data_IF_307669130292
#
_entry.id   IF_307669130292
#
_cell.length_a   1.000
_cell.length_b   1.000
_cell.length_c   1.000
_cell.angle_alpha   90.00
_cell.angle_beta   90.00
_cell.angle_gamma   90.00
#
_symmetry.space_group_name_H-M   'P 1'
#
loop_
_entity.id
_entity.type
_entity.pdbx_description
1 polymer ?
#
# COMPACT_ATOMS: atom_id res chain seq x y z
N UNK A 1 -3.89 3.75 7.14
CA UNK A 1 -5.20 3.67 6.36
C UNK A 1 -5.58 1.83 6.34
N UNK A 2 -7.04 2.50 6.37
CA UNK A 2 -7.94 1.36 6.65
C UNK A 2 -8.46 0.65 5.62
N UNK A 3 -8.51 -0.71 5.44
CA UNK A 3 -8.74 -1.53 4.36
C UNK A 3 -10.07 -1.45 4.53
N UNK A 4 -10.95 -0.94 2.98
CA UNK A 4 -12.28 -1.62 3.19
C UNK A 4 -12.96 -3.33 2.97
N UNK A 5 -12.00 -3.96 2.83
CA UNK A 5 -12.36 -5.58 2.93
C UNK A 5 -12.23 -6.17 4.61
N UNK A 6 -11.34 -5.20 5.23
CA UNK A 6 -10.91 -6.21 6.08
C UNK A 6 -10.91 -5.45 7.68
N UNK A 7 -11.43 -4.05 7.55
CA UNK A 7 -11.87 -3.53 9.03
C UNK A 7 -10.03 -3.33 9.47
N UNK A 8 -8.76 -3.85 9.10
CA UNK A 8 -7.36 -3.84 9.38
C UNK A 8 -6.81 -2.78 8.41
N UNK A 9 -5.68 -2.00 9.06
CA UNK A 9 -4.60 -1.36 8.63
C UNK A 9 -3.65 -1.34 7.60
N UNK A 10 -3.55 -0.53 6.61
CA UNK A 10 -2.22 -1.03 6.14
C UNK A 10 -1.17 -0.45 6.78
N UNK A 11 -0.40 -1.35 6.93
CA UNK A 11 0.68 -1.88 7.47
C UNK A 11 2.23 -1.76 7.75
N UNK A 12 3.08 -1.16 8.01
CA UNK A 12 4.93 -1.74 8.16
C UNK A 12 4.89 -2.35 8.79
N UNK A 13 5.06 -4.06 8.47
CA UNK A 13 5.43 -5.34 9.59
C UNK A 13 6.28 -4.68 10.79
N UNK A 14 5.73 -5.02 11.74
CA UNK A 14 6.80 -5.05 13.02
C UNK A 14 7.10 -3.57 13.12
N UNK A 15 6.59 -2.73 12.33
CA UNK A 15 7.20 -0.76 12.43
C UNK A 15 8.62 -0.96 12.09
N UNK A 16 9.35 -2.21 10.96
CA UNK A 16 10.77 -1.89 10.90
C UNK A 16 10.94 -1.28 9.49
N UNK A 17 11.82 -0.45 9.89
CA UNK A 17 12.55 0.68 8.39
C UNK A 17 13.40 0.06 7.80
N UNK A 18 13.36 -1.01 7.88
CA UNK A 18 14.67 -2.06 6.70
C UNK A 18 13.74 -1.66 5.11
N UNK A 19 14.87 -1.34 4.24
CA UNK A 19 14.10 -1.38 2.70
C UNK A 19 13.82 -2.91 2.69
N UNK A 20 12.56 -3.28 1.82
CA UNK A 20 12.09 -4.15 1.75
C UNK A 20 11.00 -4.82 2.90
N UNK A 21 11.13 -4.19 3.87
CA UNK A 21 10.25 -4.81 5.13
C UNK A 21 8.53 -4.63 3.99
N UNK A 22 7.82 -5.50 4.50
CA UNK A 22 6.40 -5.83 4.13
C UNK A 22 5.28 -5.02 4.75
N UNK A 23 4.92 -4.43 3.53
CA UNK A 23 3.54 -4.42 3.89
C UNK A 23 2.34 -4.54 3.22
N UNK A 24 1.32 -4.62 5.26
CA UNK A 24 0.83 -5.95 5.17
C UNK A 24 -0.73 -5.29 5.59
N UNK A 25 -1.49 -6.17 5.89
CA UNK A 25 -2.66 -5.87 7.08
C UNK A 25 -2.55 -6.65 8.29
N UNK A 26 -2.52 -5.78 9.17
CA UNK A 26 -2.62 -5.59 10.51
C UNK A 26 -3.89 -5.18 11.08
N UNK A 27 -3.98 -5.36 12.02
CA UNK A 27 -5.05 -4.96 13.49
C UNK A 27 -4.55 -3.80 13.70
N UNK A 28 -5.61 -2.32 13.45
CA UNK A 28 -5.27 -0.93 13.31
C UNK A 28 -5.21 -0.65 15.23
N UNK A 29 -3.74 -0.09 15.13
CA UNK A 29 -3.51 0.25 16.43
C UNK A 29 -2.41 1.61 16.62
N UNK A 30 -2.80 2.43 15.55
CA UNK A 30 -2.45 3.93 15.97
C UNK A 30 -0.91 3.90 15.25
N UNK A 31 0.02 3.31 15.06
CA UNK A 31 1.20 3.32 15.47
C UNK A 31 1.70 4.12 14.31
N UNK A 32 3.00 4.68 14.15
CA UNK A 32 3.02 5.81 12.85
C UNK A 32 3.72 4.53 11.90
N UNK A 33 3.57 3.12 12.43
CA UNK A 33 3.80 2.01 11.02
C UNK A 33 2.07 1.90 9.98
N UNK A 34 1.11 2.58 10.25
CA UNK A 34 -0.07 2.14 9.85
C UNK A 34 -0.54 3.64 9.34
N UNK A 35 0.16 5.17 9.55
CA UNK A 35 0.11 6.26 9.23
C UNK A 35 0.94 6.89 7.71
N UNK A 36 -0.31 6.52 7.07
CA UNK A 36 0.14 6.74 5.20
C UNK A 36 -0.23 7.95 5.33
N UNK A 37 0.63 8.71 4.37
CA UNK A 37 0.64 10.30 4.19
C UNK A 37 0.32 10.27 2.35
N UNK A 38 -0.52 10.83 1.86
CA UNK A 38 -0.06 10.84 0.26
C UNK A 38 0.48 12.19 0.04
N UNK A 39 1.44 12.38 -0.37
CA UNK A 39 2.38 13.21 -0.95
C UNK A 39 2.39 13.60 -2.37
N UNK A 40 2.39 15.24 -2.38
CA UNK A 40 1.53 15.95 -4.00
C UNK A 40 2.25 15.26 -5.29
N UNK A 41 3.78 14.71 -4.75
CA UNK A 41 4.78 13.65 -5.39
C UNK A 41 4.27 12.82 -6.18
N UNK A 42 3.14 12.52 -5.45
CA UNK A 42 2.48 10.68 -5.69
C UNK A 42 2.68 9.47 -5.30
N UNK A 43 3.68 10.06 -4.26
CA UNK A 43 4.39 8.87 -3.35
C UNK A 43 2.79 8.93 -2.45
N UNK A 44 3.38 7.31 -1.48
CA UNK A 44 2.34 6.76 -0.27
C UNK A 44 3.78 7.05 0.33
N UNK A 45 3.92 7.78 1.81
CA UNK A 45 4.54 7.48 3.03
C UNK A 45 4.37 7.46 4.30
N UNK A 46 5.11 6.40 4.40
CA UNK A 46 5.20 5.86 6.08
C UNK A 46 6.52 5.98 6.71
N UNK A 47 7.02 6.17 7.88
CA UNK A 47 7.84 6.03 8.61
C UNK A 47 9.12 6.43 7.83
N UNK A 48 8.64 7.65 7.01
CA UNK A 48 10.14 8.69 6.39
C UNK A 48 10.39 7.86 4.85
N UNK A 49 9.56 6.62 4.78
CA UNK A 49 9.53 5.93 3.96
C UNK A 49 8.64 5.63 2.74
N UNK A 50 8.74 5.33 1.40
CA UNK A 50 7.29 5.37 0.29
C UNK A 50 7.28 3.55 0.35
N UNK A 51 5.92 3.56 0.05
CA UNK A 51 5.33 2.27 -0.76
C UNK A 51 5.28 1.99 -2.07
N UNK A 52 6.28 0.97 -2.07
CA UNK A 52 6.99 0.30 -3.17
C UNK A 52 6.24 -0.86 -3.66
N UNK A 53 6.22 -1.16 -5.18
CA UNK A 53 6.37 -2.01 -5.99
C UNK A 53 7.70 -3.03 -6.09
N UNK A 54 7.33 -4.14 -5.08
CA UNK A 54 9.15 -4.44 -5.08
C UNK A 54 9.25 -4.81 -6.91
N UNK A 55 10.53 -4.33 -6.92
CA UNK A 55 11.57 -4.44 -7.62
C UNK A 55 10.83 -4.05 -9.24
N UNK A 56 9.71 -3.11 -9.08
CA UNK A 56 8.96 -2.98 -10.23
C UNK A 56 8.30 -3.87 -11.04
N UNK A 57 7.78 -4.93 -10.45
CA UNK A 57 6.91 -5.70 -11.08
C UNK A 57 5.98 -5.09 -11.54
N UNK A 58 5.05 -5.64 -12.71
CA UNK A 58 3.52 -5.07 -12.97
C UNK A 58 2.86 -5.89 -13.18
N UNK A 59 2.91 -7.19 -13.30
CA UNK A 59 1.90 -7.99 -12.91
C UNK A 59 1.19 -7.95 -11.58
N UNK A 60 0.13 -9.09 -11.84
CA UNK A 60 -0.95 -9.50 -10.74
C UNK A 60 -0.30 -10.17 -9.58
N UNK A 61 -0.28 -9.39 -8.31
CA UNK A 61 0.46 -10.17 -7.68
C UNK A 61 1.95 -9.86 -6.96
N UNK A 62 2.61 -8.59 -7.78
CA UNK A 62 3.44 -8.27 -7.34
C UNK A 62 3.27 -7.56 -5.79
N UNK A 63 4.63 -7.97 -5.17
CA UNK A 63 4.43 -7.68 -3.93
C UNK A 63 4.75 -6.08 -3.60
N UNK A 64 4.12 -5.08 -2.39
CA UNK A 64 4.18 -3.75 -1.99
C UNK A 64 5.07 -4.49 -0.88
N UNK A 65 6.17 -3.10 -0.81
CA UNK A 65 6.92 -3.04 0.37
C UNK A 65 7.64 -1.98 0.61
N UNK A 66 8.23 -1.52 2.15
CA UNK A 66 8.67 -0.14 2.11
C UNK A 66 10.05 -0.09 1.85
N UNK A 67 10.65 0.92 1.36
CA UNK A 67 11.81 1.43 0.43
C UNK A 67 12.29 2.75 0.65
N UNK A 68 13.32 3.18 0.80
CA UNK A 68 13.84 4.59 0.83
C UNK A 68 13.13 5.14 -0.41
N UNK A 69 12.65 6.62 -0.10
CA UNK A 69 11.96 6.87 -1.37
C UNK A 69 13.02 7.89 -2.43
N UNK A 70 12.79 7.13 -3.40
CA UNK A 70 13.79 7.97 -4.71
C UNK A 70 12.93 8.92 -5.67
N UNK A 71 13.72 9.87 -6.62
CA UNK A 71 13.27 10.76 -7.33
C UNK A 71 12.53 10.27 -8.85
N UNK A 72 11.45 10.34 -9.31
CA UNK A 72 11.01 9.73 -10.97
C UNK A 72 10.92 8.44 -10.59
N UNK A 73 10.60 7.44 -9.28
CA UNK A 73 10.87 5.73 -9.55
C UNK A 73 9.31 5.42 -9.54
N UNK A 74 8.93 4.83 -10.66
CA UNK A 74 7.31 4.83 -11.19
C UNK A 74 6.79 3.84 -10.53
N UNK A 75 7.74 2.97 -9.67
CA UNK A 75 7.42 1.82 -9.00
C UNK A 75 6.81 2.34 -7.39
N UNK A 76 7.25 3.26 -7.27
CA UNK A 76 6.78 4.36 -5.98
C UNK A 76 5.84 5.59 -6.15
N UNK A 77 5.49 5.39 -7.47
CA UNK A 77 4.12 6.51 -7.86
C UNK A 77 2.88 5.76 -7.73
N UNK A 78 2.13 6.42 -7.24
CA UNK A 78 0.63 6.13 -6.98
C UNK A 78 -0.41 7.63 -7.18
N UNK A 79 -1.31 7.04 -7.68
CA UNK A 79 -2.58 8.08 -7.93
C UNK A 79 -3.97 7.29 -7.52
N UNK A 80 -4.73 8.62 -6.99
CA UNK A 80 -6.11 7.77 -6.12
C UNK A 80 -7.28 7.64 -7.29
N UNK A 81 -7.70 6.33 -7.22
CA UNK A 81 -8.34 5.73 -8.49
C UNK A 81 -9.59 5.44 -7.21
N UNK A 82 -11.00 5.73 -7.53
CA UNK A 82 -12.04 4.90 -7.35
C UNK A 82 -12.27 4.70 -5.78
N UNK A 83 -11.54 5.18 -5.07
CA UNK A 83 -11.10 4.98 -3.09
C UNK A 83 -10.10 3.84 -3.31
N UNK A 84 -9.30 3.53 -4.28
CA UNK A 84 -7.88 3.24 -4.26
C UNK A 84 -7.23 3.89 -4.79
N UNK A 85 -5.73 3.44 -4.84
CA UNK A 85 -4.49 3.63 -4.88
C UNK A 85 -4.28 2.85 -6.19
N UNK A 86 -3.68 3.25 -7.74
CA UNK A 86 -3.28 2.72 -8.69
C UNK A 86 -1.49 2.95 -9.08
N UNK A 87 -0.99 2.14 -9.26
CA UNK A 87 0.46 2.35 -9.69
C UNK A 87 0.51 2.97 -11.09
N UNK A 88 0.97 4.02 -11.73
CA UNK A 88 0.72 4.03 -13.28
C UNK A 88 1.32 3.47 -13.98
N UNK A 89 2.59 2.84 -13.68
CA UNK A 89 3.24 1.92 -14.38
C UNK A 89 2.86 0.69 -14.47
N UNK A 90 2.44 0.33 -13.55
CA UNK A 90 1.61 -1.52 -13.73
C UNK A 90 0.43 -1.08 -14.33
N UNK A 91 -0.64 -0.08 -14.39
CA UNK A 91 -1.96 -0.02 -14.25
C UNK A 91 -2.43 -0.79 -13.21
N UNK A 92 -2.22 -1.38 -11.96
CA UNK A 92 -2.74 -2.03 -11.23
C UNK A 92 -3.07 -1.21 -9.97
N UNK A 93 -4.34 -1.98 -8.98
CA UNK A 93 -4.35 -1.05 -7.88
C UNK A 93 -3.71 -1.82 -6.97
N UNK A 94 -3.49 -1.20 -5.82
CA UNK A 94 -3.02 -1.71 -4.43
C UNK A 94 -4.60 -1.81 -3.88
N UNK A 95 -3.92 -3.60 -3.43
CA UNK A 95 -4.41 -4.93 -3.14
C UNK A 95 -4.43 -5.43 -1.98
N UNK A 96 -5.53 -5.94 -0.97
CA UNK A 96 -5.47 -7.09 -0.11
C UNK A 96 -5.85 -8.44 -1.32
N UNK A 97 -4.73 -9.39 -0.91
CA UNK A 97 -5.16 -10.18 -1.83
C UNK A 97 -6.00 -11.12 -1.16
N UNK A 98 -7.29 -11.67 -2.12
CA UNK A 98 -8.62 -12.16 -2.15
C UNK A 98 -9.36 -11.66 -0.99
N UNK A 99 -9.38 -10.47 -0.55
CA UNK A 99 -9.64 -9.76 0.42
C UNK A 99 -9.97 -10.64 1.62
N UNK A 100 -8.67 -10.78 2.59
CA UNK A 100 -8.76 -11.65 3.40
C UNK A 100 -8.18 -10.54 4.59
N UNK A 101 -8.90 -11.00 5.35
CA UNK A 101 -9.10 -10.08 6.80
C UNK A 101 -7.55 -11.10 8.12
N UNK A 102 -6.46 -11.36 7.15
CA UNK A 102 -5.49 -11.80 8.01
C UNK A 102 -4.41 -11.06 8.54
N UNK A 103 -4.07 -10.95 9.92
CA UNK A 103 -2.82 -10.72 10.20
C UNK A 103 -1.40 -10.78 9.93
N UNK A 104 -0.32 -10.37 9.29
CA UNK A 104 0.49 -10.72 8.20
C UNK A 104 0.29 -10.61 6.64
N UNK A 105 -0.72 -10.54 6.19
CA UNK A 105 -1.25 -10.67 5.10
C UNK A 105 -0.16 -9.48 4.44
N UNK A 106 0.43 -9.96 3.28
CA UNK A 106 1.12 -8.89 2.78
C UNK A 106 0.61 -8.43 1.14
N UNK A 107 0.44 -7.06 1.29
CA UNK A 107 -0.75 -6.76 -0.13
C UNK A 107 0.48 -6.68 -1.22
N UNK A 108 -0.10 -6.37 -2.09
CA UNK A 108 0.12 -6.37 -3.67
C UNK A 108 -0.37 -5.54 -4.63
N UNK A 109 0.08 -5.39 -5.75
CA UNK A 109 -0.86 -5.16 -6.79
C UNK A 109 -1.69 -5.87 -7.58
N UNK A 110 -3.17 -5.66 -8.04
CA UNK A 110 -3.88 -6.41 -8.51
C UNK A 110 -4.76 -5.34 -9.91
N UNK A 111 -5.33 -6.09 -11.51
CA UNK A 111 -6.27 -5.63 -11.66
C UNK A 111 -7.43 -4.65 -11.28
N UNK A 112 -7.37 -3.37 -11.02
CA UNK A 112 -8.36 -2.63 -10.70
C UNK A 112 -9.95 -3.17 -11.20
N UNK A 113 -10.53 -3.44 -9.73
CA UNK A 113 -12.01 -4.45 -9.95
C UNK A 113 -12.75 -3.67 -9.00
N UNK A 114 -12.88 -1.98 -8.23
CA UNK A 114 -13.19 -1.42 -7.49
C UNK A 114 -13.64 -2.29 -6.34
N UNK A 115 -13.00 -3.39 -6.21
CA UNK A 115 -14.06 -3.93 -4.97
C UNK A 115 -13.62 -3.50 -3.38
N UNK A 116 -14.08 -4.37 -2.32
CA UNK A 116 -13.38 -3.68 -1.01
C UNK A 116 -11.93 -4.14 -0.54
N UNK A 117 -11.25 -5.49 -1.83
CA UNK A 117 -9.93 -5.35 -1.00
C UNK A 117 -9.30 -4.42 -1.85
N UNK A 118 -9.88 -3.48 -2.70
CA UNK A 118 -8.87 -2.22 -3.32
C UNK A 118 -9.04 -1.20 -2.81
N UNK A 119 -9.85 -0.88 -1.68
CA UNK A 119 -10.49 0.48 -1.34
C UNK A 119 -9.73 0.69 0.23
N UNK A 120 -9.27 2.00 0.17
CA UNK A 120 -7.81 2.30 1.20
C UNK A 120 -8.24 3.61 1.56
N UNK A 121 -9.23 3.38 2.94
CA UNK A 121 -9.61 5.23 3.44
C UNK A 121 -8.18 5.73 4.27
N UNK A 122 -8.50 6.86 4.20
CA UNK A 122 -7.45 7.83 5.44
C UNK A 122 -8.08 7.88 6.64
N UNK A 123 -8.00 8.05 8.05
CA UNK A 123 -9.19 8.58 8.91
C UNK A 123 -9.04 9.53 8.93
N UNK A 124 -9.88 9.97 8.77
CA UNK A 124 -10.29 11.92 8.96
C UNK A 124 -10.27 12.41 7.45
N UNK A 125 -10.77 11.86 6.41
CA UNK A 125 -11.14 12.46 4.86
C UNK A 125 -12.31 12.41 5.03
#
# INVERSE_FOLDING_TARGET
MRSGAAGKCLDVAGGNRANGTAVQLYECNGTAAQQWTFGTDGTLRALGKCLDVRGGGTANGAKVQLWDCGSGQANQTWVRHGGSYRNPASGRCLDNPRGRAVDGQRTQIWDCRGNRAQRWSVPGA
#
